data_IF_287367527315
#
_entry.id   IF_287367527315
#
_cell.length_a   1.000
_cell.length_b   1.000
_cell.length_c   1.000
_cell.angle_alpha   90.00
_cell.angle_beta   90.00
_cell.angle_gamma   90.00
#
_symmetry.space_group_name_H-M   'P 1'
#
loop_
_entity.id
_entity.type
_entity.pdbx_description
1 polymer ?
#
# COMPACT_ATOMS: atom_id res chain seq x y z
N UNK A 1 -12.79 -21.70 -6.55
CA UNK A 1 -12.05 -21.98 -6.02
C UNK A 1 -10.82 -21.50 -5.63
N UNK A 2 -9.98 -20.77 -4.66
CA UNK A 2 -8.90 -19.93 -4.62
C UNK A 2 -7.93 -19.73 -3.30
N UNK A 3 -7.81 -21.52 -3.87
CA UNK A 3 -6.71 -22.03 -2.65
C UNK A 3 -5.84 -23.36 -3.32
N UNK A 4 -4.34 -23.36 -2.80
CA UNK A 4 -3.64 -24.17 -3.03
C UNK A 4 -3.83 -25.30 -1.90
N UNK A 5 -3.20 -26.07 -2.87
CA UNK A 5 -3.34 -27.71 -1.73
C UNK A 5 -1.83 -28.50 -2.40
N UNK A 6 -1.92 -29.46 -1.11
CA UNK A 6 -0.60 -30.29 -1.38
C UNK A 6 -0.69 -31.57 -1.46
N UNK A 7 -0.22 -32.23 -3.01
CA UNK A 7 -0.16 -33.67 -2.83
C UNK A 7 0.48 -34.57 -2.62
N UNK A 8 1.63 -34.17 -1.73
CA UNK A 8 2.80 -34.89 -1.44
C UNK A 8 3.64 -35.11 -2.06
N UNK A 9 4.61 -36.32 -2.15
CA UNK A 9 5.77 -36.23 -3.38
C UNK A 9 5.45 -37.17 -3.96
N UNK A 10 5.85 -37.40 -5.12
CA UNK A 10 6.37 -38.87 -6.01
C UNK A 10 7.57 -39.01 -5.99
N UNK A 11 8.40 -40.54 -5.78
CA UNK A 11 9.41 -40.75 -5.84
C UNK A 11 9.67 -40.95 -7.51
N UNK A 12 11.37 -40.43 -7.58
CA UNK A 12 11.42 -40.05 -9.29
C UNK A 12 13.23 -41.04 -9.36
N UNK A 13 13.80 -42.11 -8.93
CA UNK A 13 14.92 -42.59 -9.19
C UNK A 13 15.37 -42.39 -7.67
N UNK A 14 16.23 -41.39 -7.77
CA UNK A 14 16.88 -41.44 -6.16
C UNK A 14 16.63 -39.95 -5.74
N UNK A 15 15.59 -39.16 -6.50
CA UNK A 15 14.79 -37.78 -5.89
C UNK A 15 13.28 -38.12 -6.10
N UNK A 16 12.84 -36.71 -4.99
CA UNK A 16 11.40 -37.00 -4.54
C UNK A 16 10.67 -35.42 -5.75
N UNK A 17 10.00 -35.57 -6.32
CA UNK A 17 9.11 -34.64 -6.55
C UNK A 17 8.09 -34.29 -5.88
N UNK A 18 7.31 -33.34 -5.56
CA UNK A 18 6.43 -32.54 -4.40
C UNK A 18 5.96 -32.04 -5.59
N UNK A 19 4.20 -32.73 -4.91
CA UNK A 19 2.92 -32.42 -5.97
C UNK A 19 2.98 -31.09 -5.29
N UNK A 20 2.58 -30.38 -6.13
CA UNK A 20 1.54 -28.70 -5.30
C UNK A 20 0.38 -28.93 -6.42
N UNK A 21 -0.34 -28.59 -6.74
CA UNK A 21 -2.00 -27.93 -6.61
C UNK A 21 -1.82 -26.07 -6.78
N UNK A 22 -1.96 -25.66 -7.68
CA UNK A 22 -1.55 -24.42 -7.65
C UNK A 22 -2.94 -23.87 -8.11
N UNK A 23 -4.01 -23.08 -7.05
CA UNK A 23 -5.08 -22.54 -7.02
C UNK A 23 -5.32 -20.84 -7.08
N UNK A 24 -4.81 -20.17 -6.72
CA UNK A 24 -4.42 -19.16 -6.63
C UNK A 24 -5.03 -18.26 -8.06
N UNK A 25 -6.12 -17.13 -7.63
CA UNK A 25 -5.90 -16.15 -8.95
C UNK A 25 -4.95 -15.46 -9.36
N UNK A 26 -4.28 -15.31 -10.67
CA UNK A 26 -2.98 -14.56 -10.52
C UNK A 26 -3.56 -13.13 -10.91
N UNK A 27 -2.47 -12.52 -10.73
CA UNK A 27 -2.24 -10.71 -10.34
C UNK A 27 -2.63 -10.32 -11.97
N UNK A 28 -2.96 -9.06 -12.60
CA UNK A 28 -3.16 -8.35 -13.41
C UNK A 28 -4.11 -8.70 -14.38
N UNK A 29 -4.26 -8.52 -15.67
CA UNK A 29 -5.15 -9.44 -16.23
C UNK A 29 -5.30 -10.65 -16.54
N UNK A 30 -4.30 -11.40 -16.10
CA UNK A 30 -4.27 -13.34 -16.07
C UNK A 30 -5.71 -13.42 -14.75
N UNK A 31 -5.77 -12.83 -13.66
CA UNK A 31 -6.62 -12.81 -12.55
C UNK A 31 -8.00 -12.35 -13.16
N UNK A 32 -8.18 -11.46 -14.15
CA UNK A 32 -9.04 -10.91 -14.29
C UNK A 32 -9.88 -12.57 -15.72
N UNK A 33 -8.62 -12.71 -16.40
CA UNK A 33 -9.23 -14.48 -17.44
C UNK A 33 -9.37 -15.60 -16.06
N UNK A 34 -8.54 -15.52 -14.81
CA UNK A 34 -8.91 -16.67 -14.35
C UNK A 34 -10.48 -16.55 -13.31
N UNK A 35 -10.55 -15.01 -13.08
CA UNK A 35 -12.20 -14.90 -12.69
C UNK A 35 -13.02 -15.15 -13.46
N UNK A 36 -12.60 -14.45 -15.15
CA UNK A 36 -13.94 -15.08 -15.78
C UNK A 36 -14.52 -16.22 -15.90
N UNK A 37 -13.41 -16.99 -15.83
CA UNK A 37 -13.32 -18.26 -16.51
C UNK A 37 -13.66 -19.31 -15.17
N UNK A 38 -14.48 -18.58 -14.32
CA UNK A 38 -14.42 -19.61 -12.84
C UNK A 38 -16.12 -20.45 -12.99
N UNK A 39 -16.30 -21.25 -13.18
CA UNK A 39 -17.55 -21.68 -13.60
C UNK A 39 -18.35 -22.21 -12.09
N UNK A 40 -19.45 -21.38 -12.66
CA UNK A 40 -20.81 -20.70 -11.63
C UNK A 40 -22.11 -22.30 -11.67
N UNK A 41 -22.00 -22.39 -13.37
CA UNK A 41 -23.52 -23.85 -12.90
C UNK A 41 -22.83 -24.53 -14.20
N UNK A 42 -23.05 -25.94 -14.47
CA UNK A 42 -23.15 -27.14 -15.00
C UNK A 42 -24.73 -27.76 -15.27
N UNK A 43 -25.17 -27.08 -16.59
CA UNK A 43 -26.21 -27.93 -16.88
C UNK A 43 -25.93 -28.95 -18.38
N UNK A 44 -26.61 -30.34 -18.56
CA UNK A 44 -26.52 -31.20 -19.49
C UNK A 44 -25.13 -31.10 -20.13
N UNK A 45 -23.54 -31.42 -19.55
CA UNK A 45 -22.85 -30.93 -20.26
C UNK A 45 -22.21 -29.40 -20.15
N UNK A 46 -22.88 -28.32 -20.67
CA UNK A 46 -22.27 -26.67 -20.93
C UNK A 46 -22.05 -26.50 -19.55
N UNK A 47 -21.02 -25.71 -19.68
CA UNK A 47 -20.66 -25.09 -17.98
C UNK A 47 -21.01 -23.48 -18.29
N UNK A 48 -21.53 -23.05 -17.84
CA UNK A 48 -22.15 -21.29 -17.26
C UNK A 48 -20.91 -20.84 -16.74
N UNK A 49 -19.91 -20.23 -16.82
CA UNK A 49 -18.86 -19.26 -16.07
C UNK A 49 -19.24 -17.51 -15.87
N UNK A 50 -18.49 -16.94 -15.42
CA UNK A 50 -18.59 -15.67 -14.83
C UNK A 50 -18.92 -14.37 -16.01
N UNK A 51 -18.03 -14.82 -17.01
CA UNK A 51 -17.75 -14.40 -18.13
C UNK A 51 -19.05 -14.28 -18.73
N UNK A 52 -19.95 -15.50 -19.09
CA UNK A 52 -21.02 -15.38 -19.58
C UNK A 52 -22.41 -14.20 -18.89
N UNK A 53 -22.24 -14.16 -17.81
CA UNK A 53 -23.38 -13.55 -17.07
C UNK A 53 -22.88 -12.20 -16.45
N UNK A 54 -21.33 -11.56 -16.51
CA UNK A 54 -20.68 -10.74 -16.05
C UNK A 54 -19.55 -10.31 -16.58
N UNK A 55 -19.14 -8.45 -16.47
CA UNK A 55 -18.18 -8.01 -17.09
C UNK A 55 -17.09 -7.97 -15.93
N UNK A 56 -15.89 -8.76 -16.04
CA UNK A 56 -14.67 -8.70 -15.31
C UNK A 56 -13.69 -7.75 -15.26
N UNK A 57 -13.63 -6.78 -14.30
CA UNK A 57 -12.61 -5.82 -14.72
C UNK A 57 -12.38 -4.94 -13.46
N UNK A 58 -10.84 -4.16 -13.62
CA UNK A 58 -10.30 -3.11 -12.22
C UNK A 58 -10.87 -2.45 -11.97
N UNK A 59 -11.42 -2.92 -10.43
CA UNK A 59 -12.35 -1.44 -10.51
C UNK A 59 -11.48 -0.59 -9.40
N UNK A 60 -11.92 0.30 -8.16
CA UNK A 60 -12.10 0.67 -7.26
C UNK A 60 -12.66 -0.03 -6.03
N UNK A 61 -12.40 -0.22 -4.87
CA UNK A 61 -12.83 -0.46 -3.24
C UNK A 61 -13.60 0.70 -3.33
N UNK A 62 -14.40 0.16 -2.61
CA UNK A 62 -15.81 1.37 -2.09
C UNK A 62 -14.78 2.31 -1.06
N UNK A 63 -15.25 3.45 -0.89
CA UNK A 63 -14.51 4.57 -0.21
C UNK A 63 -14.64 4.86 0.90
N UNK A 64 -14.06 4.51 1.58
CA UNK A 64 -14.48 5.14 3.20
C UNK A 64 -13.81 6.42 3.68
N UNK A 65 -13.52 7.39 3.07
CA UNK A 65 -12.64 8.32 2.99
C UNK A 65 -12.33 8.90 1.97
N UNK A 66 -11.86 10.38 1.20
CA UNK A 66 -10.86 11.19 0.83
C UNK A 66 -10.05 12.44 1.80
N UNK A 67 -9.14 12.28 0.78
CA UNK A 67 -7.99 13.38 1.37
C UNK A 67 -7.66 14.38 0.20
N UNK A 68 -8.00 15.77 0.56
CA UNK A 68 -7.46 16.75 -0.24
C UNK A 68 -7.01 17.12 0.18
N UNK A 69 -5.62 18.07 -0.31
CA UNK A 69 -4.65 18.69 -0.52
C UNK A 69 -4.83 20.26 -0.61
N UNK A 70 -4.51 21.06 -0.27
CA UNK A 70 -4.35 22.43 -0.25
C UNK A 70 -2.63 22.94 0.52
N UNK A 71 -2.22 23.41 -0.69
CA UNK A 71 -0.62 24.04 -0.13
C UNK A 71 -0.80 25.69 -0.71
N UNK A 72 0.05 26.19 0.10
CA UNK A 72 0.67 27.59 0.09
C UNK A 72 1.61 27.83 -1.26
N UNK A 73 1.85 28.81 -2.14
CA UNK A 73 2.85 28.74 -2.66
C UNK A 73 3.83 29.98 -1.93
N UNK A 74 4.81 30.39 -2.88
CA UNK A 74 5.98 31.68 -2.36
C UNK A 74 5.06 32.66 -1.64
N UNK A 75 4.62 32.95 -2.96
CA UNK A 75 3.84 34.15 -2.45
C UNK A 75 2.37 34.16 -1.65
N UNK A 76 1.81 33.10 -1.02
CA UNK A 76 1.23 32.61 0.45
C UNK A 76 -0.08 32.47 -0.28
N UNK A 77 -0.69 32.51 -2.06
CA UNK A 77 -1.45 32.09 -2.59
C UNK A 77 -1.81 30.71 -2.44
N UNK A 78 -3.38 30.63 -2.30
CA UNK A 78 -3.76 28.96 -1.86
C UNK A 78 -3.58 28.20 -3.44
N UNK A 79 -3.09 26.93 -3.25
CA UNK A 79 -3.12 26.39 -4.08
C UNK A 79 -3.59 24.55 -4.19
N UNK A 80 -4.68 24.42 -4.63
CA UNK A 80 -5.53 23.52 -4.79
C UNK A 80 -4.75 22.25 -5.18
N UNK A 81 -4.83 20.91 -4.41
CA UNK A 81 -3.63 19.82 -5.28
C UNK A 81 -5.34 18.60 -5.35
N UNK A 82 -6.33 19.29 -4.82
CA UNK A 82 -6.97 18.43 -5.42
C UNK A 82 -7.30 16.69 -4.55
N UNK A 83 -7.99 15.67 -4.92
CA UNK A 83 -7.89 14.35 -4.20
C UNK A 83 -6.32 13.78 -4.03
N UNK A 84 -5.43 13.35 -2.79
CA UNK A 84 -4.15 12.93 -3.34
C UNK A 84 -4.37 11.99 -1.83
N UNK A 85 -3.05 10.77 -1.98
CA UNK A 85 -2.75 9.79 -1.24
C UNK A 85 -2.06 10.37 -0.38
N UNK A 86 -2.60 9.51 1.06
CA UNK A 86 -2.22 10.38 2.33
C UNK A 86 -1.25 9.18 3.03
N UNK A 87 -0.08 9.45 3.92
CA UNK A 87 0.69 8.46 4.54
C UNK A 87 0.29 8.66 5.99
N UNK A 88 0.06 8.04 6.82
CA UNK A 88 0.25 8.34 8.25
C UNK A 88 0.81 7.48 9.03
N UNK A 89 2.33 7.83 9.71
CA UNK A 89 3.12 7.15 10.31
C UNK A 89 2.68 7.36 11.75
N UNK A 90 2.29 6.15 12.46
CA UNK A 90 1.98 5.72 13.93
C UNK A 90 3.24 5.72 14.24
N UNK A 91 3.33 6.21 15.42
CA UNK A 91 4.44 6.01 16.75
C UNK A 91 3.91 5.06 17.82
N UNK A 92 5.18 4.15 18.58
CA UNK A 92 4.45 3.18 19.78
C UNK A 92 4.55 4.45 20.62
N UNK A 93 3.48 4.09 21.23
CA UNK A 93 3.61 4.55 23.19
C UNK A 93 4.59 4.64 23.48
N UNK A 94 4.74 5.97 24.29
CA UNK A 94 6.10 6.12 24.94
C UNK A 94 7.61 5.83 24.05
N UNK A 95 7.46 6.12 22.70
CA UNK A 95 8.78 6.06 22.19
C UNK A 95 9.13 7.79 21.47
N UNK A 96 10.25 7.18 21.84
CA UNK A 96 11.02 8.74 21.50
C UNK A 96 10.57 9.35 19.85
N UNK A 97 9.90 10.89 20.21
CA UNK A 97 9.55 10.86 18.91
C UNK A 97 10.48 11.59 18.31
N UNK A 98 11.70 12.24 18.22
CA UNK A 98 12.78 12.81 17.52
C UNK A 98 13.25 11.29 17.33
N UNK A 99 13.88 10.80 17.49
CA UNK A 99 14.67 9.31 17.13
C UNK A 99 13.61 8.33 16.22
N UNK A 100 12.08 8.45 16.44
CA UNK A 100 11.50 7.82 15.55
C UNK A 100 11.63 8.32 13.84
N UNK A 101 11.28 9.84 14.11
CA UNK A 101 10.99 10.71 12.99
C UNK A 101 12.33 10.49 12.35
N UNK A 102 13.69 10.79 13.15
CA UNK A 102 14.75 10.41 12.17
C UNK A 102 14.69 9.35 11.49
N UNK A 103 14.17 8.44 11.71
CA UNK A 103 14.63 6.61 11.18
C UNK A 103 13.39 6.98 10.29
N UNK A 104 12.39 7.37 10.07
CA UNK A 104 11.60 7.34 9.04
C UNK A 104 12.22 8.25 7.94
N UNK A 105 12.38 9.38 8.26
CA UNK A 105 13.17 10.27 7.36
C UNK A 105 14.38 9.67 6.35
N UNK A 106 15.38 9.30 6.90
CA UNK A 106 16.20 8.23 6.34
C UNK A 106 15.79 6.86 5.72
N UNK A 107 14.58 6.30 5.82
CA UNK A 107 13.87 5.45 5.15
C UNK A 107 13.43 5.99 3.71
N UNK A 108 12.66 7.30 4.05
CA UNK A 108 11.84 7.54 3.21
C UNK A 108 12.71 7.86 2.06
N UNK A 109 14.12 8.58 2.19
CA UNK A 109 15.41 8.27 0.88
C UNK A 109 15.17 7.24 0.18
N UNK A 110 15.15 6.04 0.56
CA UNK A 110 15.18 4.22 -0.29
C UNK A 110 13.43 4.29 -0.67
N UNK A 111 12.43 4.74 -0.04
CA UNK A 111 11.15 4.56 -0.20
C UNK A 111 11.17 4.92 -1.39
N UNK A 112 11.59 6.66 -1.89
CA UNK A 112 11.47 7.50 -2.82
C UNK A 112 12.06 6.90 -4.21
N UNK A 113 12.55 6.03 -4.08
CA UNK A 113 13.67 5.55 -4.98
C UNK A 113 12.70 4.35 -5.61
N UNK A 114 12.00 3.48 -4.76
CA UNK A 114 10.62 2.69 -5.61
C UNK A 114 10.12 3.24 -6.06
N UNK A 115 9.73 4.50 -5.65
CA UNK A 115 8.07 5.01 -6.76
C UNK A 115 8.15 5.00 -8.19
N UNK A 116 7.20 4.95 -8.61
CA UNK A 116 6.90 4.81 -9.91
C UNK A 116 7.23 6.94 -10.24
N UNK A 117 7.44 6.44 -11.98
CA UNK A 117 7.65 8.28 -12.49
C UNK A 117 6.78 9.11 -12.56
N UNK A 118 6.96 10.31 -11.82
CA UNK A 118 5.54 11.07 -12.05
C UNK A 118 5.06 11.20 -10.20
N UNK A 119 5.40 10.11 -9.34
CA UNK A 119 5.38 9.78 -8.06
C UNK A 119 6.02 10.68 -7.26
N UNK A 120 5.56 11.90 -6.38
CA UNK A 120 6.21 12.92 -5.69
C UNK A 120 6.12 12.42 -3.86
N UNK A 121 6.98 12.24 -2.97
CA UNK A 121 6.50 12.34 -1.58
C UNK A 121 6.61 13.63 -1.15
N UNK A 122 5.56 13.86 -0.67
CA UNK A 122 5.63 15.05 -0.03
C UNK A 122 5.77 15.24 2.05
N UNK A 123 6.21 15.07 2.65
CA UNK A 123 5.67 15.64 3.88
C UNK A 123 4.73 16.95 4.49
N UNK A 124 4.07 16.71 4.78
CA UNK A 124 3.18 17.80 4.90
C UNK A 124 2.97 18.07 6.27
N UNK A 125 3.38 17.30 7.53
CA UNK A 125 3.28 17.30 8.77
C UNK A 125 4.59 16.43 9.82
N UNK A 126 5.38 17.45 10.45
CA UNK A 126 6.40 16.82 11.24
C UNK A 126 6.34 17.52 12.67
N UNK A 127 6.06 16.25 13.99
CA UNK A 127 6.29 16.70 14.94
C UNK A 127 6.97 16.80 15.47
N UNK A 128 8.41 16.66 14.98
CA UNK A 128 9.74 17.02 14.96
C UNK A 128 10.02 18.63 15.22
N UNK A 129 9.58 19.53 14.53
CA UNK A 129 10.06 20.69 14.14
C UNK A 129 9.34 21.95 15.56
N UNK A 130 8.07 21.07 15.95
CA UNK A 130 7.37 21.85 17.78
C UNK A 130 8.19 21.35 18.54
N UNK A 131 8.77 20.49 18.54
CA UNK A 131 9.99 19.43 19.94
C UNK A 131 10.88 20.54 19.63
N UNK A 132 11.82 20.68 18.35
CA UNK A 132 12.94 21.68 18.20
C UNK A 132 12.60 22.89 18.87
N UNK A 133 11.79 23.21 18.49
CA UNK A 133 11.11 24.56 18.49
C UNK A 133 10.77 25.12 20.12
N UNK A 134 10.19 24.08 20.82
CA UNK A 134 9.90 23.96 22.14
C UNK A 134 11.76 24.24 23.33
N UNK A 135 12.15 22.82 22.61
CA UNK A 135 13.75 22.89 22.92
C UNK A 135 14.42 24.08 22.80
N UNK A 136 14.32 24.70 22.20
CA UNK A 136 15.73 25.94 21.78
C UNK A 136 14.98 27.00 22.48
N UNK A 137 13.16 27.04 22.55
CA UNK A 137 12.56 28.39 23.16
C UNK A 137 13.06 27.99 24.61
N UNK A 138 12.90 26.90 25.72
CA UNK A 138 13.53 26.41 26.80
C UNK A 138 15.37 26.72 26.85
N UNK A 139 15.67 26.62 26.01
CA UNK A 139 17.30 26.45 26.18
C UNK A 139 17.94 28.17 25.94
N UNK A 140 17.24 28.85 25.47
CA UNK A 140 17.29 30.09 25.02
C UNK A 140 16.84 30.79 26.42
N UNK A 141 15.57 30.54 27.33
CA UNK A 141 15.55 31.17 28.50
C UNK A 141 16.54 30.99 29.61
N UNK A 142 16.73 29.54 29.86
CA UNK A 142 18.43 29.34 30.79
C UNK A 142 19.15 29.85 30.25
N UNK A 143 19.78 30.13 29.29
CA UNK A 143 20.56 31.16 29.05
C UNK A 143 21.32 32.90 29.61
N UNK A 144 19.89 33.27 29.23
CA UNK A 144 19.23 34.77 29.31
C UNK A 144 18.82 34.66 30.70
N UNK A 145 18.84 33.79 31.61
CA UNK A 145 18.87 34.16 33.30
C UNK A 145 19.92 33.90 34.08
#
# INVERSE_FOLDING_TARGET
SNRNSGGWYLDRGAEQLVIRGVGWVRSGDDGLRDIGNVPVKEEDGFVVRISDVATVELGGEIRQGATTLTIRDADGNPQQLGEVVLGVVLKRLGANTKVAIDSVKDRLKTVALALPDGVILEPIYDQADLVDQAVSTVSRALIEA
#
